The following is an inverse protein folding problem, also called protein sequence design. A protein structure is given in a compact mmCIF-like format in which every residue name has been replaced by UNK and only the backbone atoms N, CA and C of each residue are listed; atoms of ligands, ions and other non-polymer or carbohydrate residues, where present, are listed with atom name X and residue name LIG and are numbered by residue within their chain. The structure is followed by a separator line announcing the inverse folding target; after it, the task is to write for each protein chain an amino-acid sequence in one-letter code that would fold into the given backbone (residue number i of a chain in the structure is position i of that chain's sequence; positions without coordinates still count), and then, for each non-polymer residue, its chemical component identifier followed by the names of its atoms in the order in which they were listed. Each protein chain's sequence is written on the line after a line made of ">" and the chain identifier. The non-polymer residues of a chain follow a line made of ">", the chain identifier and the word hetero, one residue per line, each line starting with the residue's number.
data_IF_111041610910
#
_entry.id   IF_111041610910
#
_cell.length_a   1.000
_cell.length_b   1.000
_cell.length_c   1.000
_cell.angle_alpha   90.00
_cell.angle_beta   90.00
_cell.angle_gamma   90.00
#
_symmetry.space_group_name_H-M   'P 1'
#
loop_
_entity.id
_entity.type
_entity.pdbx_description
1 polymer ?
#
# COMPACT_ATOMS: atom_id res chain seq x y z
N UNK A 1 20.89 -3.03 -19.93
CA UNK A 1 20.44 -1.81 -19.17
C UNK A 1 19.21 -1.58 -18.88
N UNK A 2 18.22 -1.65 -20.31
CA UNK A 2 17.06 -1.63 -20.28
C UNK A 2 16.11 -2.29 -19.25
N UNK A 3 16.63 -3.18 -18.41
CA UNK A 3 15.50 -3.95 -17.16
C UNK A 3 15.12 -3.14 -15.98
N UNK A 4 16.88 -2.85 -15.73
CA UNK A 4 16.40 -1.39 -14.64
C UNK A 4 15.71 -0.30 -14.52
N UNK A 5 15.41 0.26 -15.54
CA UNK A 5 14.46 1.22 -16.06
C UNK A 5 12.87 1.04 -15.26
N UNK A 6 12.70 -0.10 -15.45
CA UNK A 6 11.48 -0.50 -15.07
C UNK A 6 11.38 -0.70 -13.39
N UNK A 7 12.19 -1.02 -12.54
CA UNK A 7 12.27 -0.97 -11.25
C UNK A 7 12.60 0.51 -10.51
N UNK A 8 11.20 0.95 -9.86
CA UNK A 8 11.53 2.31 -9.42
C UNK A 8 13.05 2.60 -8.21
N UNK A 9 13.40 3.31 -7.65
CA UNK A 9 14.52 3.61 -6.98
C UNK A 9 14.37 2.80 -5.09
N UNK A 10 13.06 3.24 -4.89
CA UNK A 10 12.73 2.74 -3.69
C UNK A 10 12.57 0.98 -3.48
N UNK A 11 11.98 0.45 -4.81
CA UNK A 11 11.67 -1.15 -4.77
C UNK A 11 13.05 -1.75 -5.33
N UNK A 12 14.26 -1.11 -5.88
CA UNK A 12 15.84 -1.20 -6.18
C UNK A 12 16.20 -1.42 -4.71
N UNK A 13 15.83 -0.26 -3.83
CA UNK A 13 17.02 -0.19 -1.82
C UNK A 13 16.07 -1.44 -1.56
N UNK A 14 14.53 -1.59 -1.62
CA UNK A 14 13.79 -2.48 -0.96
C UNK A 14 14.57 -4.11 -1.26
N UNK A 15 14.47 -4.49 -2.66
CA UNK A 15 15.36 -6.00 -3.25
C UNK A 15 16.43 -5.80 -2.33
N UNK A 16 17.12 -4.82 -2.28
CA UNK A 16 19.17 -4.03 -1.91
C UNK A 16 18.94 -5.08 -0.82
N UNK A 17 17.97 -4.50 0.25
CA UNK A 17 17.75 -4.90 1.69
C UNK A 17 17.10 -6.07 1.70
N UNK A 18 16.50 -6.65 1.18
CA UNK A 18 16.10 -8.51 1.36
C UNK A 18 17.23 -9.28 1.02
N UNK A 19 18.13 -8.73 -0.15
CA UNK A 19 19.39 -9.48 0.05
C UNK A 19 20.41 -9.41 0.44
N UNK A 20 20.58 -8.17 1.22
CA UNK A 20 21.32 -7.81 2.52
C UNK A 20 20.56 -8.35 3.83
N UNK A 21 19.37 -8.73 4.05
CA UNK A 21 18.94 -9.72 4.82
C UNK A 21 19.03 -11.29 4.87
N UNK A 22 19.38 -11.36 3.53
CA UNK A 22 18.84 -13.28 3.15
C UNK A 22 20.85 -12.92 3.59
N UNK A 23 22.01 -12.55 2.56
CA UNK A 23 23.05 -13.10 3.32
C UNK A 23 24.06 -12.91 4.14
N UNK A 24 23.20 -11.75 4.95
CA UNK A 24 23.64 -11.03 6.11
C UNK A 24 22.21 -10.58 7.19
N UNK A 25 21.72 -12.15 7.87
CA UNK A 25 20.36 -11.61 8.08
C UNK A 25 21.11 -11.11 9.83
N UNK A 26 20.32 -10.64 10.22
CA UNK A 26 20.11 -10.22 12.04
C UNK A 26 20.10 -11.42 12.91
N UNK A 27 21.27 -12.02 13.69
CA UNK A 27 21.38 -13.73 14.37
C UNK A 27 21.75 -12.72 15.70
N UNK A 28 21.40 -13.56 17.08
CA UNK A 28 21.94 -13.87 18.10
C UNK A 28 21.95 -12.80 18.87
N UNK A 29 22.74 -11.78 19.39
CA UNK A 29 22.97 -10.70 20.28
C UNK A 29 22.67 -9.40 19.49
N UNK A 30 22.77 -9.38 18.34
CA UNK A 30 22.25 -7.97 17.78
C UNK A 30 20.50 -8.12 17.52
N UNK A 31 20.34 -8.91 17.75
CA UNK A 31 18.67 -9.26 17.19
C UNK A 31 17.67 -8.22 18.50
N UNK A 32 17.99 -8.37 19.85
CA UNK A 32 17.26 -7.26 21.00
C UNK A 32 17.97 -5.74 20.26
N UNK A 33 18.44 -5.74 19.94
CA UNK A 33 19.44 -3.98 19.47
C UNK A 33 18.17 -3.93 17.99
N UNK A 34 18.13 -4.79 17.07
CA UNK A 34 17.45 -4.33 15.75
C UNK A 34 15.61 -4.70 16.24
N UNK A 35 15.23 -5.29 17.10
CA UNK A 35 13.65 -5.04 17.53
C UNK A 35 13.85 -3.68 18.08
N UNK A 36 14.49 -2.88 19.14
CA UNK A 36 14.11 -2.02 19.87
C UNK A 36 14.20 -1.08 18.78
N UNK A 37 15.55 -1.22 18.13
CA UNK A 37 15.29 -0.15 16.89
C UNK A 37 14.19 -0.09 16.44
N UNK A 38 13.80 -1.01 15.56
CA UNK A 38 12.85 -1.27 14.69
C UNK A 38 11.52 -0.75 15.57
N UNK A 39 11.20 -1.15 16.75
CA UNK A 39 10.03 -0.27 17.30
C UNK A 39 10.24 0.87 17.34
N UNK A 40 11.19 1.61 18.08
CA UNK A 40 11.06 3.34 18.43
C UNK A 40 11.49 3.97 16.40
N UNK A 41 11.72 3.31 15.46
CA UNK A 41 11.00 3.97 13.85
C UNK A 41 10.17 3.44 13.73
N UNK A 42 9.07 2.44 14.02
CA UNK A 42 7.65 2.51 13.68
C UNK A 42 7.10 3.38 14.64
N UNK A 43 7.53 3.94 16.22
CA UNK A 43 6.61 4.80 16.75
C UNK A 43 7.02 6.15 15.83
N UNK A 44 8.04 6.42 15.73
CA UNK A 44 8.63 7.45 14.72
C UNK A 44 8.10 7.49 13.62
N UNK A 45 7.88 6.72 12.46
CA UNK A 45 7.63 6.79 11.46
C UNK A 45 5.48 6.99 11.81
N UNK A 46 5.06 6.25 12.80
CA UNK A 46 3.57 6.76 12.86
C UNK A 46 3.40 8.22 13.10
N UNK A 47 4.07 8.97 14.20
CA UNK A 47 4.25 10.01 14.59
C UNK A 47 4.22 10.82 13.13
N UNK A 48 5.54 10.58 12.59
CA UNK A 48 5.53 11.63 11.35
C UNK A 48 4.14 11.85 10.45
N UNK A 49 3.58 10.78 10.87
CA UNK A 49 2.50 10.42 9.67
C UNK A 49 1.31 11.45 10.40
N UNK A 50 1.30 10.95 11.20
CA UNK A 50 -0.01 12.15 12.46
C UNK A 50 0.44 13.73 12.36
N UNK A 51 1.82 14.40 12.31
CA UNK A 51 2.03 15.40 12.56
C UNK A 51 2.29 16.04 10.83
N UNK A 52 2.09 15.10 9.71
CA UNK A 52 1.96 15.46 8.32
C UNK A 52 0.53 15.55 7.90
N UNK A 53 -0.43 15.15 8.61
CA UNK A 53 -2.03 15.32 8.48
C UNK A 53 -2.52 16.76 8.77
N UNK A 54 -2.82 17.81 7.40
CA UNK A 54 -3.07 19.07 7.86
C UNK A 54 -4.44 18.74 7.86
N UNK A 55 -5.57 20.07 8.67
CA UNK A 55 -6.68 19.69 8.83
C UNK A 55 -7.25 20.41 7.56
N UNK A 56 -6.58 21.21 7.01
CA UNK A 56 -7.25 21.32 5.66
C UNK A 56 -7.09 20.16 4.51
N UNK A 57 -6.62 19.67 4.74
CA UNK A 57 -6.63 18.29 3.92
C UNK A 57 -7.25 18.02 3.66
N UNK A 58 -7.69 17.40 5.42
CA UNK A 58 -9.05 16.94 5.65
C UNK A 58 -10.55 17.32 5.02
N UNK A 59 -10.65 18.36 5.36
CA UNK A 59 -11.32 19.38 4.76
C UNK A 59 -11.80 19.37 3.67
N UNK A 60 -10.14 19.63 2.39
CA UNK A 60 -10.58 19.66 0.89
C UNK A 60 -10.70 18.82 0.55
N UNK A 61 -10.96 17.77 0.99
CA UNK A 61 -11.13 16.20 0.31
C UNK A 61 -12.71 16.37 -0.03
N UNK A 62 -13.78 17.98 0.68
CA UNK A 62 -15.13 17.67 0.24
C UNK A 62 -15.48 17.62 -0.82
N UNK A 63 -14.57 18.31 -1.96
CA UNK A 63 -14.83 18.34 -3.27
C UNK A 63 -15.29 16.90 -4.11
N UNK A 64 -15.82 16.09 -5.01
CA UNK A 64 -16.10 15.00 -5.21
C UNK A 64 -16.19 13.78 -4.27
N UNK A 65 -17.30 14.02 -3.48
CA UNK A 65 -17.12 12.95 -2.42
C UNK A 65 -17.57 11.15 -3.20
N UNK A 66 -18.51 11.47 -4.21
CA UNK A 66 -18.73 10.17 -4.73
C UNK A 66 -17.54 9.75 -5.27
N UNK A 67 -16.86 10.17 -5.96
CA UNK A 67 -15.16 9.64 -6.22
C UNK A 67 -14.43 9.06 -5.14
N UNK A 68 -14.48 9.96 -3.82
CA UNK A 68 -14.04 9.20 -3.00
C UNK A 68 -14.44 8.23 -1.99
N UNK A 69 -15.82 7.95 -2.25
CA UNK A 69 -16.45 6.80 -1.72
C UNK A 69 -16.34 5.57 -2.20
N UNK A 70 -16.17 6.00 -3.77
CA UNK A 70 -15.66 4.57 -4.75
C UNK A 70 -14.91 4.38 -4.13
N UNK A 71 -13.49 4.70 -4.22
CA UNK A 71 -12.36 4.81 -3.69
C UNK A 71 -11.99 3.78 -2.63
N UNK A 72 -12.37 4.52 -1.43
CA UNK A 72 -12.49 4.01 0.31
C UNK A 72 -13.04 2.22 -0.16
N UNK A 73 -14.55 2.44 -1.10
CA UNK A 73 -15.18 0.51 -0.97
C UNK A 73 -14.42 0.17 -1.86
N UNK A 74 -13.78 0.29 -2.96
CA UNK A 74 -12.45 -0.48 -3.20
C UNK A 74 -11.52 -0.94 -2.96
N UNK A 75 -11.01 0.42 -2.18
CA UNK A 75 -10.24 -0.39 -1.10
C UNK A 75 -10.17 -1.48 0.20
N UNK A 76 -11.08 -0.82 0.89
CA UNK A 76 -11.34 -1.33 2.21
C UNK A 76 -12.83 -2.46 1.71
N UNK A 77 -13.81 -2.60 1.06
CA UNK A 77 -14.68 -3.55 0.68
C UNK A 77 -14.55 -4.72 -0.30
N UNK A 78 -13.97 -4.08 -1.72
CA UNK A 78 -13.47 -4.85 -3.31
C UNK A 78 -12.67 -5.99 -3.17
N UNK A 79 -11.47 -4.91 -2.51
CA UNK A 79 -10.35 -6.05 -2.54
C UNK A 79 -10.04 -7.05 -1.22
N UNK A 80 -10.47 -6.59 0.52
CA UNK A 80 -10.96 -7.43 1.22
C UNK A 80 -11.91 -8.57 0.70
N UNK A 81 -13.01 -8.39 -0.07
CA UNK A 81 -13.84 -9.37 0.05
C UNK A 81 -13.12 -10.25 -1.23
N UNK A 82 -12.25 -9.78 -2.53
CA UNK A 82 -11.46 -10.92 -2.80
C UNK A 82 -10.70 -11.53 -2.83
N UNK A 83 -9.70 -10.95 -1.35
CA UNK A 83 -8.90 -11.37 -0.47
C UNK A 83 -9.64 -12.56 0.24
N UNK A 84 -10.87 -12.44 0.96
CA UNK A 84 -11.37 -13.63 1.55
C UNK A 84 -12.15 -14.25 0.90
N UNK A 85 -12.68 -14.15 -0.54
CA UNK A 85 -12.67 -15.67 -1.64
C UNK A 85 -11.59 -16.03 -1.71
N UNK A 86 -10.26 -15.61 -1.76
CA UNK A 86 -9.19 -16.33 -2.60
C UNK A 86 -8.69 -16.67 -1.34
N UNK A 87 -8.54 -16.79 -0.32
CA UNK A 87 -8.09 -17.36 0.90
C UNK A 87 -9.49 -18.47 1.63
N UNK A 88 -10.38 -18.52 0.75
CA UNK A 88 -11.59 -19.43 0.93
C UNK A 88 -11.63 -20.70 -0.22
N UNK A 89 -11.49 -20.18 -1.04
CA UNK A 89 -11.33 -21.41 -2.14
C UNK A 89 -10.33 -22.04 -2.65
N UNK A 90 -8.88 -21.28 -1.99
CA UNK A 90 -7.62 -22.19 -1.82
C UNK A 90 -7.51 -23.25 -2.75
N UNK A 91 -7.23 -22.24 -3.76
CA UNK A 91 -7.16 -23.29 -5.31
C UNK A 91 -6.27 -24.01 -5.70
N UNK A 92 -4.57 -23.57 -5.53
CA UNK A 92 -3.26 -24.07 -5.60
C UNK A 92 -3.06 -24.77 -4.28
N UNK A 93 -2.56 -26.02 -4.16
CA UNK A 93 -1.48 -26.19 -2.79
C UNK A 93 -0.32 -25.63 -2.96
N UNK A 94 -0.15 -24.72 -2.33
CA UNK A 94 0.73 -23.79 -2.09
C UNK A 94 0.19 -23.40 0.09
N UNK A 95 1.91 -22.88 0.40
CA UNK A 95 1.28 -22.61 1.60
C UNK A 95 0.48 -21.81 2.35
N UNK A 96 -0.13 -22.39 3.53
CA UNK A 96 -1.54 -21.35 3.78
C UNK A 96 -0.84 -20.47 3.73
N UNK A 97 0.42 -19.60 4.70
CA UNK A 97 0.16 -18.52 4.95
C UNK A 97 0.44 -17.01 4.12
N UNK A 98 0.73 -18.12 2.30
CA UNK A 98 0.86 -16.97 1.07
C UNK A 98 -1.00 -16.82 0.96
N UNK A 99 -1.37 -17.46 1.49
CA UNK A 99 -3.08 -16.98 1.86
C UNK A 99 -3.46 -15.77 2.26
N UNK A 100 -2.56 -16.01 3.29
CA UNK A 100 -3.20 -14.97 4.64
C UNK A 100 -2.25 -14.10 4.19
N UNK A 101 -0.91 -13.75 3.24
CA UNK A 101 -0.30 -12.85 2.70
C UNK A 101 -1.15 -12.10 1.74
N UNK A 102 -2.32 -12.55 0.89
CA UNK A 102 -3.16 -12.23 0.15
C UNK A 102 -4.07 -11.17 0.72
N UNK A 103 -4.57 -11.88 1.48
CA UNK A 103 -6.22 -11.18 2.70
C UNK A 103 -4.99 -10.20 3.23
N UNK A 104 -3.76 -10.14 3.69
CA UNK A 104 -3.61 -8.97 4.35
C UNK A 104 -3.23 -7.90 3.32
N UNK A 105 -2.68 -8.50 1.93
CA UNK A 105 -2.61 -7.32 1.19
C UNK A 105 -3.74 -6.75 0.56
N UNK A 106 -4.73 -7.26 0.52
CA UNK A 106 -6.44 -6.82 0.15
C UNK A 106 -7.00 -5.99 1.27
N UNK A 107 -6.27 -6.06 2.62
CA UNK A 107 -6.76 -5.26 3.65
C UNK A 107 -6.04 -4.00 3.72
N UNK A 108 -5.05 -3.79 2.73
CA UNK A 108 -4.52 -2.49 3.06
C UNK A 108 -4.65 -0.84 2.33
N UNK A 109 -4.57 0.22 3.16
CA UNK A 109 -5.02 1.03 2.27
C UNK A 109 -3.95 1.45 0.66
N UNK A 110 -4.17 2.60 -0.23
CA UNK A 110 -4.11 2.35 -1.15
C UNK A 110 -2.76 3.87 -0.98
N UNK A 111 -1.70 3.59 -2.00
CA UNK A 111 -0.43 4.12 -1.75
C UNK A 111 -1.02 5.82 -2.28
N UNK A 112 -0.09 6.83 -1.82
CA UNK A 112 -0.59 8.17 -1.89
C UNK A 112 0.32 8.44 -3.08
N UNK A 113 1.66 8.74 -3.04
CA UNK A 113 2.39 9.10 -4.02
C UNK A 113 2.34 8.76 -5.07
N UNK A 114 2.40 7.07 -5.67
CA UNK A 114 2.21 6.57 -7.17
C UNK A 114 1.39 6.83 -7.34
N UNK A 115 -0.03 6.93 -6.70
CA UNK A 115 -1.45 7.15 -7.21
C UNK A 115 -1.90 8.35 -8.08
N UNK A 116 -0.99 9.37 -7.29
CA UNK A 116 -1.31 10.85 -8.01
C UNK A 116 -0.22 11.57 -8.74
N UNK A 117 1.24 10.27 -8.75
CA UNK A 117 2.03 10.29 -9.96
C UNK A 117 1.60 10.01 -11.21
N UNK A 118 0.50 8.82 -10.94
CA UNK A 118 0.18 8.43 -12.46
C UNK A 118 -1.26 8.69 -12.92
N UNK A 119 -2.09 9.46 -11.98
CA UNK A 119 -3.52 9.71 -12.17
C UNK A 119 -2.79 11.60 -12.97
N UNK A 120 -1.65 12.40 -12.39
CA UNK A 120 -0.92 13.04 -13.45
C UNK A 120 -0.55 12.86 -14.76
N UNK A 121 0.02 11.87 -15.07
CA UNK A 121 0.80 11.54 -15.89
C UNK A 121 -0.05 10.99 -17.24
N UNK A 122 -1.50 10.43 -16.53
CA UNK A 122 -2.44 10.21 -17.24
C UNK A 122 -3.79 11.15 -17.83
N UNK A 123 -3.35 12.47 -17.18
CA UNK A 123 -4.40 13.55 -17.36
C UNK A 123 -5.53 13.19 -16.83
N UNK A 124 -5.69 12.78 -15.55
CA UNK A 124 -6.68 12.80 -14.55
C UNK A 124 -6.92 13.74 -13.80
N UNK A 125 -8.39 13.75 -12.97
CA UNK A 125 -7.88 14.25 -11.53
C UNK A 125 -7.14 14.90 -10.79
N UNK A 126 -5.71 15.42 -10.46
CA UNK A 126 -4.88 15.30 -9.58
C UNK A 126 -5.67 15.76 -8.17
N UNK A 127 -6.06 16.50 -7.87
CA UNK A 127 -6.74 17.24 -6.70
C UNK A 127 -7.41 15.95 -6.07
N UNK A 128 -8.45 15.21 -7.11
CA UNK A 128 -9.18 14.25 -6.11
C UNK A 128 -8.49 13.31 -5.84
N UNK A 129 -6.81 12.92 -6.63
CA UNK A 129 -6.22 12.12 -6.61
C UNK A 129 -5.60 12.01 -5.05
N UNK A 130 -5.17 12.97 -5.20
CA UNK A 130 -4.69 13.70 -3.58
C UNK A 130 -5.59 13.46 -2.52
N UNK A 131 -6.60 13.88 -2.62
CA UNK A 131 -7.13 13.69 -1.36
C UNK A 131 -8.22 12.49 -1.54
N UNK A 132 -8.34 11.38 -2.00
CA UNK A 132 -8.79 10.26 -1.85
C UNK A 132 -7.31 9.14 -1.87
N UNK A 133 -6.45 9.61 -2.37
CA UNK A 133 -5.53 8.69 -1.43
C UNK A 133 -4.89 8.95 -0.35
N UNK A 134 -4.97 10.15 0.22
CA UNK A 134 -4.73 10.63 1.33
C UNK A 134 -5.67 10.03 2.74
N UNK A 135 -6.88 10.46 2.12
CA UNK A 135 -8.32 10.09 2.95
C UNK A 135 -7.79 8.58 3.04
N UNK A 136 -7.56 7.46 1.75
CA UNK A 136 -7.36 6.00 2.05
C UNK A 136 -6.35 5.79 2.73
N UNK A 137 -5.58 6.20 2.70
CA UNK A 137 -4.30 6.18 3.46
C UNK A 137 -4.16 6.72 5.20
N UNK A 138 -4.85 7.87 5.46
CA UNK A 138 -5.24 8.36 6.78
C UNK A 138 -6.36 7.26 7.51
N UNK A 139 -7.54 6.84 6.67
CA UNK A 139 -8.50 5.77 7.18
C UNK A 139 -7.98 4.70 7.29
N UNK A 140 -6.95 3.86 6.44
CA UNK A 140 -6.32 2.44 6.20
C UNK A 140 -5.79 1.99 7.87
N UNK A 141 -4.96 3.28 8.56
CA UNK A 141 -4.20 3.52 9.40
C UNK A 141 -4.91 2.79 10.74
N UNK A 142 -6.57 3.13 10.82
CA UNK A 142 -7.55 2.68 11.62
C UNK A 142 -8.11 1.68 11.47
N UNK A 143 -8.31 1.64 10.10
CA UNK A 143 -9.49 0.38 9.18
C UNK A 143 -8.64 -0.86 9.31
N UNK A 144 -7.67 -0.86 8.76
CA UNK A 144 -6.91 -2.00 8.17
C UNK A 144 -6.70 -2.95 9.37
N UNK A 145 -6.06 -2.63 10.88
CA UNK A 145 -5.81 -3.40 11.70
C UNK A 145 -7.44 -3.58 12.24
N UNK A 146 -8.31 -3.12 12.25
CA UNK A 146 -9.88 -3.64 12.46
C UNK A 146 -9.78 -4.73 11.77
N UNK A 147 -10.02 -4.76 10.36
CA UNK A 147 -10.35 -5.52 9.12
C UNK A 147 -9.17 -6.83 9.46
N UNK A 148 -7.86 -6.44 10.14
CA UNK A 148 -7.14 -7.84 9.85
C UNK A 148 -7.68 -8.57 11.34
N UNK A 149 -8.00 -7.45 12.24
CA UNK A 149 -8.60 -8.66 13.50
C UNK A 149 -9.99 -9.10 13.40
N UNK A 150 -10.70 -8.74 12.57
CA UNK A 150 -12.16 -9.19 11.87
C UNK A 150 -12.11 -10.65 11.20
N UNK A 151 -10.78 -10.26 10.30
CA UNK A 151 -11.17 -11.23 8.81
C UNK A 151 -10.23 -12.03 8.94
N UNK A 152 -8.93 -12.26 9.70
CA UNK A 152 -7.95 -13.02 9.87
C UNK A 152 -7.51 -13.38 11.01
N UNK A 153 -8.53 -13.71 12.10
CA UNK A 153 -8.25 -14.22 13.57
C UNK A 153 -7.45 -14.14 14.03
N UNK A 154 -6.33 -13.50 13.85
CA UNK A 154 -4.98 -13.46 14.42
C UNK A 154 -4.85 -14.26 15.50
N UNK A 155 -4.25 -15.13 15.80
CA UNK A 155 -3.87 -16.48 16.44
C UNK A 155 -5.77 -17.58 16.59
N UNK A 156 -5.76 -18.48 16.48
CA UNK A 156 -6.25 -19.23 16.65
C UNK A 156 -7.48 -18.96 17.94
N UNK A 157 -8.79 -19.58 18.24
CA UNK A 157 -9.47 -19.57 18.68
C UNK A 157 -9.27 -18.84 20.18
N UNK A 158 -9.69 -17.32 19.94
CA UNK A 158 -9.70 -16.49 20.64
C UNK A 158 -8.75 -15.01 20.62
N UNK A 159 -8.67 -14.78 19.32
CA UNK A 159 -8.61 -13.07 19.45
C UNK A 159 -9.25 -12.40 19.91
N UNK A 160 -9.22 -11.56 21.21
CA UNK A 160 -10.16 -10.83 21.83
C UNK A 160 -9.61 -9.49 21.09
N UNK A 161 -11.11 -8.91 20.76
CA UNK A 161 -11.09 -7.66 20.65
C UNK A 161 -10.15 -6.20 21.38
N UNK A 162 -9.54 -7.46 22.64
CA UNK A 162 -8.89 -6.46 23.84
C UNK A 162 -7.27 -6.76 22.65
N UNK A 163 -6.49 -7.76 22.48
CA UNK A 163 -5.22 -7.88 21.70
C UNK A 163 -5.47 -6.55 20.02
N UNK A 164 -6.34 -7.02 19.56
CA UNK A 164 -6.69 -5.93 18.74
C UNK A 164 -6.95 -4.67 18.63
N UNK A 165 -7.17 -4.22 20.14
CA UNK A 165 -7.18 -3.06 20.85
C UNK A 165 -5.92 -2.29 21.45
N UNK A 166 -5.22 -3.74 21.94
CA UNK A 166 -3.62 -3.13 22.38
C UNK A 166 -2.96 -2.61 21.39
N UNK A 167 -2.76 -3.29 19.99
CA UNK A 167 -2.32 -3.30 18.97
C UNK A 167 -2.66 -2.33 17.96
N UNK A 168 -3.92 -1.82 18.24
CA UNK A 168 -4.59 -1.06 17.79
C UNK A 168 -4.19 0.43 18.37
N UNK A 169 -3.75 0.67 19.76
CA UNK A 169 -3.29 1.53 20.91
C UNK A 169 -1.98 1.93 20.50
N UNK A 170 -1.09 0.64 19.92
CA UNK A 170 0.71 0.97 19.65
C UNK A 170 0.69 1.28 18.35
N UNK A 171 -0.42 1.21 17.18
CA UNK A 171 -0.46 2.04 16.20
C UNK A 171 -1.00 3.23 16.36
N UNK A 172 -1.94 3.63 17.06
CA UNK A 172 -2.35 4.86 16.89
C UNK A 172 -2.34 5.60 18.02
N UNK A 173 -1.20 5.46 19.24
CA UNK A 173 -0.67 6.29 19.79
C UNK A 173 0.51 7.46 19.48
N UNK A 174 1.32 6.54 18.87
CA UNK A 174 2.11 7.76 18.25
C UNK A 174 1.66 8.49 17.08
N UNK A 175 0.74 7.93 15.79
CA UNK A 175 -0.01 8.94 15.25
C UNK A 175 -0.90 9.64 16.22
N UNK A 176 -1.38 9.82 16.75
CA UNK A 176 -2.72 10.69 17.66
C UNK A 176 -1.53 11.63 18.00
N UNK A 177 -0.49 11.47 19.05
CA UNK A 177 0.29 12.33 19.46
C UNK A 177 0.75 12.94 18.47
N UNK A 178 1.95 12.10 17.20
CA UNK A 178 2.10 13.26 16.31
C UNK A 178 1.13 14.55 15.81
N UNK A 179 -0.13 13.54 15.75
CA UNK A 179 -1.43 14.56 14.71
C UNK A 179 -1.66 15.91 15.94
N UNK A 180 -1.90 15.79 17.45
CA UNK A 180 -1.60 16.59 18.71
C UNK A 180 -0.77 17.49 18.54
N UNK A 181 0.18 16.96 18.55
CA UNK A 181 1.77 17.62 18.24
C UNK A 181 1.95 18.95 17.13
N UNK A 182 0.74 18.77 15.93
CA UNK A 182 0.93 19.07 14.84
C UNK A 182 1.05 20.60 15.03
N UNK A 183 0.33 21.32 15.68
CA UNK A 183 0.15 22.71 16.07
C UNK A 183 1.69 23.34 16.62
N UNK A 184 2.18 22.58 17.14
CA UNK A 184 4.00 23.48 17.42
C UNK A 184 4.88 22.89 16.53
N UNK A 185 5.11 21.57 15.93
CA UNK A 185 5.84 21.38 14.95
C UNK A 185 5.50 21.28 13.37
N UNK A 186 4.26 21.71 13.33
CA UNK A 186 3.64 21.81 11.65
C UNK A 186 4.18 22.19 10.90
N UNK A 187 5.07 23.62 11.18
CA UNK A 187 5.45 24.72 10.16
C UNK A 187 7.26 23.91 10.36
N UNK A 188 7.77 23.20 10.97
CA UNK A 188 8.59 22.88 11.06
C UNK A 188 8.89 21.10 9.91
N UNK A 189 7.90 20.29 10.12
CA UNK A 189 7.49 19.24 9.14
C UNK A 189 7.14 20.17 7.83
N UNK A 190 6.46 21.09 7.62
CA UNK A 190 6.55 21.46 6.47
C UNK A 190 7.37 22.35 5.43
N UNK A 191 8.31 22.69 6.58
CA UNK A 191 9.70 23.41 5.77
C UNK A 191 10.65 21.74 5.78
N UNK A 192 10.95 20.98 6.01
CA UNK A 192 11.63 19.64 6.19
C UNK A 192 10.92 18.80 6.16
N UNK A 193 10.30 18.94 4.83
CA UNK A 193 9.72 17.50 3.85
C UNK A 193 10.84 16.44 3.21
N UNK A 194 11.51 16.99 2.81
CA UNK A 194 12.76 16.06 2.22
C UNK A 194 13.39 15.35 3.60
N UNK A 195 14.06 15.96 4.44
CA UNK A 195 14.49 14.56 5.84
C UNK A 195 13.59 13.93 6.36
N UNK A 196 11.88 14.34 6.49
CA UNK A 196 11.16 13.53 6.71
C UNK A 196 10.87 13.14 5.84
N UNK A 197 10.90 12.84 4.61
CA UNK A 197 10.64 11.90 3.67
C UNK A 197 11.90 10.91 3.67
N UNK A 198 12.83 10.90 4.07
CA UNK A 198 13.68 9.84 4.18
C UNK A 198 14.03 9.18 5.44
N UNK A 199 13.88 9.84 6.04
CA UNK A 199 13.36 9.18 7.62
C UNK A 199 12.39 7.98 7.70
N UNK A 200 10.94 8.58 7.07
CA UNK A 200 9.99 7.94 6.80
C UNK A 200 10.44 6.53 5.75
N UNK A 201 11.41 6.76 5.12
CA UNK A 201 11.91 5.51 3.87
C UNK A 201 12.71 4.29 4.77
N UNK A 202 13.82 5.49 5.57
CA UNK A 202 14.61 4.39 6.41
C UNK A 202 14.03 3.52 7.23
N UNK A 203 13.41 4.23 8.33
CA UNK A 203 12.49 3.61 8.89
C UNK A 203 11.36 2.07 8.52
N UNK A 204 10.94 2.37 7.24
CA UNK A 204 10.49 1.22 6.50
C UNK A 204 11.19 0.11 6.03
N UNK A 205 12.92 0.45 5.54
CA UNK A 205 13.77 0.03 5.30
C UNK A 205 14.66 -0.97 6.54
N UNK A 206 14.53 -0.49 7.38
CA UNK A 206 14.67 -0.84 9.10
C UNK A 206 14.14 -2.31 8.65
N UNK A 207 12.41 -1.92 9.34
CA UNK A 207 11.56 -2.75 9.48
C UNK A 207 11.22 -4.09 8.19
N UNK A 208 11.71 -3.63 6.97
CA UNK A 208 11.94 -4.75 6.04
C UNK A 208 13.22 -5.68 6.50
N UNK A 209 14.61 -5.17 6.87
CA UNK A 209 15.49 -5.77 7.12
C UNK A 209 15.37 -6.56 8.06
N UNK A 210 14.62 -6.00 9.56
CA UNK A 210 14.72 -6.88 10.53
C UNK A 210 13.64 -8.09 10.39
N UNK A 211 12.93 -8.05 9.54
CA UNK A 211 11.65 -8.66 9.31
C UNK A 211 12.29 -10.07 8.28
N UNK A 212 12.76 -9.47 7.36
CA UNK A 212 13.39 -10.37 6.45
C UNK A 212 14.49 -11.49 7.20
N UNK A 213 15.34 -10.76 7.62
CA UNK A 213 16.51 -11.41 8.80
C UNK A 213 15.97 -12.21 9.37
N UNK A 214 14.36 -12.29 9.96
CA UNK A 214 14.58 -13.48 10.97
C UNK A 214 13.78 -14.54 10.36
N UNK A 215 12.75 -13.98 8.79
CA UNK A 215 12.55 -14.90 7.90
C UNK A 215 13.35 -16.17 7.20
N UNK A 216 14.27 -15.10 7.11
CA UNK A 216 15.79 -15.94 6.54
C UNK A 216 15.91 -16.97 7.24
N UNK A 217 16.66 -16.43 8.74
CA UNK A 217 16.37 -17.37 9.71
C UNK A 217 15.34 -18.46 10.20
N UNK A 218 14.34 -18.33 10.00
CA UNK A 218 13.34 -19.40 10.07
C UNK A 218 13.28 -20.14 8.67
N UNK A 219 14.13 -20.08 7.80
CA UNK A 219 14.26 -21.15 6.43
C UNK A 219 13.07 -20.87 5.75
N UNK A 220 12.43 -19.62 5.04
CA UNK A 220 11.85 -18.98 4.02
C UNK A 220 12.00 -19.63 2.82
N UNK A 221 13.39 -19.64 2.67
CA UNK A 221 14.18 -20.36 1.19
C UNK A 221 13.76 -21.84 0.88
N UNK A 222 13.19 -22.61 2.08
CA UNK A 222 12.66 -23.77 1.80
C UNK A 222 11.03 -23.64 1.91
N UNK A 223 10.78 -22.78 2.40
CA UNK A 223 8.66 -22.65 2.14
C UNK A 223 8.74 -22.05 0.84
N UNK A 224 9.63 -20.83 0.40
CA UNK A 224 9.27 -20.33 -0.74
C UNK A 224 10.38 -20.67 -1.94
N UNK A 225 9.28 -21.71 -2.46
CA UNK A 225 9.82 -22.30 -3.82
C UNK A 225 9.47 -21.47 -5.48
N UNK A 226 10.17 -21.76 -6.51
CA UNK A 226 9.29 -21.21 -7.59
C UNK A 226 8.08 -21.29 -8.06
N UNK A 227 7.39 -22.64 -7.83
CA UNK A 227 5.89 -22.29 -7.85
C UNK A 227 5.06 -21.62 -6.75
N UNK A 228 5.71 -21.46 -5.63
CA UNK A 228 5.01 -20.56 -5.16
C UNK A 228 5.04 -18.79 -5.47
N UNK A 229 6.55 -19.01 -6.10
CA UNK A 229 6.75 -17.12 -6.91
C UNK A 229 5.73 -17.15 -7.88
N UNK A 230 5.97 -17.88 -8.60
CA UNK A 230 5.18 -17.82 -9.84
C UNK A 230 3.66 -18.02 -9.43
N UNK A 231 3.25 -18.46 -8.42
CA UNK A 231 1.62 -18.88 -8.01
C UNK A 231 1.43 -16.79 -7.78
N UNK A 232 2.40 -16.26 -6.13
CA UNK A 232 2.37 -14.81 -5.76
C UNK A 232 1.67 -14.07 -7.43
N UNK A 233 3.07 -14.06 -8.21
CA UNK A 233 2.94 -13.28 -9.49
C UNK A 233 1.68 -13.26 -10.36
N UNK A 234 1.10 -14.82 -10.70
CA UNK A 234 -0.18 -14.89 -11.32
C UNK A 234 -1.33 -14.47 -10.86
N UNK A 235 -1.30 -14.67 -9.46
CA UNK A 235 -2.62 -14.71 -8.60
C UNK A 235 -2.45 -12.73 -8.69
N UNK A 236 -1.34 -11.96 -8.04
CA UNK A 236 -1.18 -10.37 -7.82
C UNK A 236 -1.52 -10.31 -9.43
N UNK A 237 -1.33 -10.78 -11.06
CA UNK A 237 -2.12 -10.19 -12.28
C UNK A 237 -3.17 -10.28 -12.05
N UNK A 238 -4.08 -11.21 -12.05
CA UNK A 238 -5.56 -12.04 -11.60
C UNK A 238 -6.22 -10.65 -10.77
N UNK A 239 -5.57 -10.46 -9.30
CA UNK A 239 -6.49 -9.55 -8.47
C UNK A 239 -6.34 -8.43 -9.24
N UNK A 240 -5.14 -7.98 -9.58
CA UNK A 240 -4.97 -6.75 -10.50
C UNK A 240 -5.55 -6.02 -11.56
N UNK A 241 -6.13 -7.24 -12.44
CA UNK A 241 -6.55 -7.37 -13.70
C UNK A 241 -8.21 -6.76 -13.21
N UNK A 242 -8.55 -7.68 -12.19
CA UNK A 242 -10.19 -7.79 -11.85
C UNK A 242 -10.32 -6.43 -11.18
N UNK A 243 -9.75 -5.59 -10.37
CA UNK A 243 -9.63 -4.15 -9.37
C UNK A 243 -9.39 -3.54 -10.35
N UNK A 244 -9.28 -3.23 -11.58
CA UNK A 244 -9.04 -2.50 -12.65
C UNK A 244 -10.15 -2.26 -13.09
N UNK A 245 -10.39 -3.39 -13.73
CA UNK A 245 -11.85 -3.91 -14.77
C UNK A 245 -12.75 -3.49 -13.97
N UNK A 246 -13.16 -3.72 -12.53
CA UNK A 246 -14.29 -3.01 -11.86
C UNK A 246 -14.35 -1.89 -11.22
N UNK A 247 -13.36 -1.33 -11.47
CA UNK A 247 -12.98 0.47 -11.31
C UNK A 247 -13.56 1.23 -12.41
N UNK A 248 -12.77 0.38 -13.74
CA UNK A 248 -13.34 1.49 -14.99
C UNK A 248 -14.52 1.50 -15.50
N UNK A 249 -15.32 -0.03 -15.29
CA UNK A 249 -16.74 -0.51 -15.00
C UNK A 249 -17.57 0.52 -14.60
N UNK A 250 -17.22 0.19 -13.10
CA UNK A 250 -17.90 1.04 -12.38
C UNK A 250 -17.82 2.15 -12.27
N UNK A 251 -16.85 3.34 -12.50
CA UNK A 251 -16.63 4.57 -12.81
C UNK A 251 -17.40 5.31 -14.48
N UNK A 252 -17.29 4.38 -15.12
CA UNK A 252 -18.17 4.36 -16.50
C UNK A 252 -19.93 4.50 -15.83
N UNK A 253 -20.12 3.19 -15.54
CA UNK A 253 -21.77 3.54 -15.11
C UNK A 253 -22.19 3.91 -14.21
N UNK A 254 -21.66 4.90 -12.72
CA UNK A 254 -21.72 6.08 -12.07
C UNK A 254 -21.74 7.21 -13.08
N UNK A 255 -21.18 7.40 -14.25
CA UNK A 255 -21.97 8.50 -15.27
C UNK A 255 -20.20 9.60 -14.77
N UNK A 256 -19.03 9.04 -13.91
CA UNK A 256 -17.64 10.12 -14.33
C UNK A 256 -17.45 10.34 -15.13
N UNK A 257 -16.92 11.33 -15.29
CA UNK A 257 -15.91 12.30 -16.64
C UNK A 257 -14.93 11.30 -16.69
N UNK A 258 -13.71 11.67 -17.66
CA UNK A 258 -12.63 10.68 -17.73
C UNK A 258 -12.04 10.69 -17.04
N UNK A 259 -11.36 12.20 -16.64
CA UNK A 259 -10.34 12.44 -15.55
C UNK A 259 -10.25 12.06 -14.10
N UNK A 260 -12.34 11.59 -13.94
CA UNK A 260 -12.51 11.14 -12.63
C UNK A 260 -12.43 9.83 -12.67
N UNK A 261 -12.60 9.05 -13.55
CA UNK A 261 -12.18 7.49 -14.08
C UNK A 261 -10.80 6.77 -13.89
N UNK A 262 -9.73 8.06 -14.65
CA UNK A 262 -8.43 7.43 -14.07
C UNK A 262 -7.96 8.11 -12.84
N UNK A 263 -8.49 8.88 -11.82
CA UNK A 263 -8.08 8.87 -10.61
C UNK A 263 -8.85 7.62 -9.17
N UNK A 264 -10.31 7.13 -10.14
CA UNK A 264 -10.98 6.23 -9.10
C UNK A 264 -10.17 4.72 -9.75
N UNK A 265 -9.30 4.47 -11.05
CA UNK A 265 -8.51 3.68 -11.09
C UNK A 265 -7.55 3.67 -10.72
N UNK A 266 -6.69 4.17 -10.81
CA UNK A 266 -5.30 4.49 -9.51
C UNK A 266 -5.35 4.62 -8.76
N UNK A 267 -6.17 5.17 -7.76
CA UNK A 267 -6.39 5.20 -6.48
C UNK A 267 -7.25 4.19 -6.14
N UNK A 268 -7.84 3.53 -6.93
CA UNK A 268 -8.53 2.61 -6.09
C UNK A 268 -8.02 0.79 -6.51
N UNK A 269 -7.00 0.86 -7.13
CA UNK A 269 -6.40 -0.52 -7.76
C UNK A 269 -5.49 -0.46 -7.31
N UNK A 270 -4.53 0.54 -6.06
CA UNK A 270 -3.00 0.20 -5.63
C UNK A 270 -3.01 -0.23 -4.26
N UNK A 271 -1.93 -0.61 -3.66
CA UNK A 271 -1.72 -1.10 -2.29
C UNK A 271 -0.58 -0.72 -1.94
N UNK A 272 -0.61 0.10 -0.46
CA UNK A 272 0.33 0.42 0.01
C UNK A 272 1.49 -0.25 0.83
N UNK A 273 2.54 -0.61 0.08
CA UNK A 273 3.74 -1.01 0.76
C UNK A 273 4.11 -0.31 1.78
N UNK A 274 4.50 1.18 1.49
CA UNK A 274 5.16 1.91 2.86
C UNK A 274 4.38 1.99 3.87
N UNK A 275 3.20 2.05 3.72
CA UNK A 275 2.22 1.72 5.16
C UNK A 275 1.68 0.05 5.83
N UNK A 276 1.93 -0.56 4.80
CA UNK A 276 1.54 -2.41 5.10
C UNK A 276 3.16 -2.79 5.46
N UNK A 277 4.34 -2.54 5.23
CA UNK A 277 5.44 -3.27 6.03
C UNK A 277 5.28 -3.04 7.67
N UNK A 278 5.28 -1.41 7.66
CA UNK A 278 5.09 -1.47 9.10
C UNK A 278 3.96 -2.08 10.01
N UNK A 279 2.94 -1.73 9.30
CA UNK A 279 2.05 -2.58 9.87
C UNK A 279 1.91 -4.18 9.99
N UNK A 280 2.69 -4.88 9.46
CA UNK A 280 2.58 -5.76 9.36
C UNK A 280 3.81 -6.41 10.56
N UNK A 281 4.32 -5.69 10.84
CA UNK A 281 5.48 -6.13 12.05
C UNK A 281 4.94 -5.87 13.11
N UNK A 282 3.86 -5.16 13.35
CA UNK A 282 2.87 -4.59 14.53
C UNK A 282 2.05 -5.60 14.94
N UNK A 283 1.05 -6.19 13.77
CA UNK A 283 0.14 -7.11 13.49
C UNK A 283 0.26 -8.77 13.65
N UNK A 284 1.83 -8.80 13.36
CA UNK A 284 1.85 -10.30 13.19
C UNK A 284 2.98 -10.56 13.98
N UNK A 285 3.21 -11.93 14.24
CA UNK A 285 4.68 -12.46 15.05
C UNK A 285 5.79 -12.49 14.32
N UNK A 286 6.90 -11.75 14.45
CA UNK A 286 7.82 -11.61 13.61
C UNK A 286 8.47 -12.86 12.70
N UNK A 287 8.07 -13.80 12.93
CA UNK A 287 8.62 -15.10 12.10
C UNK A 287 8.14 -15.52 11.00
N UNK A 288 6.42 -14.71 11.32
CA UNK A 288 5.65 -14.79 9.92
C UNK A 288 5.75 -13.61 8.85
N UNK A 289 6.20 -12.57 9.46
CA UNK A 289 6.25 -11.01 8.65
C UNK A 289 6.49 -11.05 6.95
N UNK A 290 7.75 -12.02 7.08
CA UNK A 290 8.29 -12.58 5.60
C UNK A 290 7.54 -13.25 4.64
N UNK A 291 7.02 -13.97 4.99
CA UNK A 291 6.06 -14.83 4.16
C UNK A 291 4.67 -13.77 3.92
N UNK A 292 4.20 -13.07 5.24
CA UNK A 292 3.03 -12.25 4.89
C UNK A 292 3.25 -10.85 3.70
N UNK A 293 4.49 -10.51 3.93
CA UNK A 293 4.83 -9.14 3.45
C UNK A 293 5.31 -9.45 1.98
N UNK A 294 5.40 -10.76 1.24
CA UNK A 294 6.03 -11.29 0.04
C UNK A 294 4.86 -11.01 -0.78
N UNK A 295 3.75 -11.93 -1.32
CA UNK A 295 2.72 -11.04 -1.70
C UNK A 295 2.57 -9.70 -2.07
N UNK A 296 2.70 -8.99 -0.88
CA UNK A 296 2.92 -7.10 -1.11
C UNK A 296 3.92 -6.83 -2.25
N UNK A 297 4.90 -7.15 -1.49
CA UNK A 297 6.24 -6.75 -2.42
C UNK A 297 6.08 -6.94 -3.84
N UNK A 298 5.92 -8.29 -4.28
CA UNK A 298 5.27 -8.88 -5.46
C UNK A 298 4.03 -7.95 -6.40
N UNK A 299 3.36 -8.18 -5.68
CA UNK A 299 1.93 -6.90 -6.31
C UNK A 299 2.56 -5.37 -6.57
N UNK A 300 3.70 -5.09 -5.36
CA UNK A 300 3.59 -3.22 -5.48
C UNK A 300 4.34 -3.28 -6.76
N UNK A 301 5.29 -4.26 -7.17
CA UNK A 301 5.99 -4.16 -8.38
C UNK A 301 5.04 -4.30 -9.35
N UNK A 302 4.93 -5.44 -9.74
CA UNK A 302 3.07 -5.69 -10.94
C UNK A 302 1.95 -4.21 -11.00
N UNK A 303 1.61 -3.72 -9.71
CA UNK A 303 0.85 -2.25 -10.03
C UNK A 303 2.00 -1.50 -10.93
N UNK A 304 3.34 -1.01 -10.30
CA UNK A 304 4.13 0.09 -10.98
C UNK A 304 3.62 0.14 -12.24
N UNK A 305 4.64 -1.30 -12.90
CA UNK A 305 4.60 -2.07 -14.54
C UNK A 305 3.26 -1.44 -15.36
N UNK A 306 2.26 -2.02 -14.47
CA UNK A 306 0.42 -1.98 -15.12
C UNK A 306 0.56 -1.13 -15.12
N UNK A 307 -0.06 -0.04 -14.10
CA UNK A 307 -0.24 1.36 -13.90
C UNK A 307 0.41 2.51 -14.77
N UNK A 308 2.32 2.39 -15.59
CA UNK A 308 2.91 2.88 -15.84
C UNK A 308 2.32 2.86 -17.41
N UNK A 309 1.87 1.36 -18.10
CA UNK A 309 1.90 1.15 -19.33
C UNK A 309 -0.18 1.81 -19.66
N UNK A 310 -0.94 1.91 -18.50
CA UNK A 310 -2.14 1.94 -18.51
C UNK A 310 -2.38 3.45 -18.41
N UNK A 311 -1.17 4.48 -17.59
CA UNK A 311 -1.23 5.89 -17.69
C UNK A 311 -0.78 6.35 -19.07
N UNK A 312 0.20 5.87 -19.66
CA UNK A 312 0.28 6.34 -21.06
C UNK A 312 -0.76 5.59 -21.87
N UNK A 313 -1.48 4.49 -22.14
CA UNK A 313 -2.48 4.03 -22.97
C UNK A 313 -3.62 5.72 -22.38
N UNK A 314 -4.16 5.86 -21.52
CA UNK A 314 -4.84 6.90 -20.69
C UNK A 314 -4.31 8.02 -21.64
N UNK A 315 -3.41 8.72 -21.52
CA UNK A 315 -2.59 9.71 -21.75
C UNK A 315 -2.83 10.13 -23.42
N UNK A 316 -2.55 9.08 -23.70
CA UNK A 316 -2.60 8.66 -25.72
C UNK A 316 -4.21 8.94 -25.85
N UNK A 317 -4.93 8.47 -25.12
CA UNK A 317 -6.68 8.36 -25.63
C UNK A 317 -6.89 9.86 -25.22
N UNK A 318 -6.28 10.45 -24.32
CA UNK A 318 -6.80 12.33 -24.07
C UNK A 318 -6.61 12.90 -24.85
N UNK A 319 -5.43 12.89 -25.96
CA UNK A 319 -4.78 13.42 -27.02
C UNK A 319 -5.33 13.04 -28.41
N UNK A 320 -5.50 12.18 -28.39
CA UNK A 320 -6.53 11.82 -29.51
C UNK A 320 -7.76 11.92 -29.55
N UNK A 321 -8.78 12.70 -28.12
CA UNK A 321 -10.21 13.16 -28.02
C UNK A 321 -9.73 14.13 -28.40
N UNK A 322 -8.87 14.68 -27.66
CA UNK A 322 -8.59 16.40 -28.12
C UNK A 322 -8.45 16.98 -29.53
N UNK A 323 -7.55 16.21 -30.00
CA UNK A 323 -7.07 16.81 -31.50
C UNK A 323 -8.26 16.09 -32.86
N UNK A 324 -9.53 15.40 -32.33
CA UNK A 324 -10.27 15.30 -32.87
C UNK A 324 -11.59 16.56 -32.92
N UNK A 325 -11.45 16.76 -31.60
CA UNK A 325 -12.16 18.33 -31.48
C UNK A 325 -11.62 19.08 -31.91
N UNK A 326 -10.48 19.44 -31.83
CA UNK A 326 -10.10 20.96 -32.60
C UNK A 326 -9.89 20.61 -33.87
N UNK A 327 -9.90 19.38 -34.72
CA UNK A 327 -10.30 19.21 -36.11
C UNK A 327 -11.65 19.37 -36.82
N UNK A 328 -12.96 18.99 -35.46
CA UNK A 328 -14.34 19.63 -35.83
C UNK A 328 -14.71 20.94 -35.77
N UNK A 329 -13.93 21.63 -34.45
CA UNK A 329 -13.63 22.86 -34.25
C UNK A 329 -13.42 23.71 -35.74
N UNK A 330 -12.40 23.11 -36.35
CA UNK A 330 -11.84 23.90 -37.16
C UNK A 330 -12.79 23.87 -38.70
N UNK A 331 -14.03 22.55 -38.50
CA UNK A 331 -14.16 22.41 -39.81
C UNK A 331 -16.08 23.16 -39.63
N UNK A 332 -16.57 23.41 -38.48
CA UNK A 332 -17.57 24.20 -38.20
C UNK A 332 -17.22 25.72 -38.34
#
# INVERSE_FOLDING_TARGET
>A
MKLFRILDPFTLTLITVVLLASFFPARGDFVPFFENLTTAAIALLFFMHGAKLSREAIIAGGGHWRLHLWVICSTFVLFPILGVLFAWWKPVNVDPMLYSGFLYLCILPATVQSAIAFTSMAGGNVAAAVCSASASSLLGIFLSPLLVGLVMNVHGAGGSLEQVGKIMLQLLLPFVLGHLSRPWIGDWVSRNKKWIAKTDQTSILLVVYTAFSEAVVNGIWHKVGWGSLLFIVVVSCVLLAIVIVVNVFMARRLGFNKADEITIVFCGSKKSLANGIPMANILFPTSVIGMMVLPLMIFHQIQLMVCAVLARRYKRQTEQLQAQQESSADKA
#
